data_IF_407354197623
#
_entry.id   IF_407354197623
#
_cell.length_a   1.000
_cell.length_b   1.000
_cell.length_c   1.000
_cell.angle_alpha   90.00
_cell.angle_beta   90.00
_cell.angle_gamma   90.00
#
_symmetry.space_group_name_H-M   'P 1'
#
loop_
_entity.id
_entity.type
_entity.pdbx_description
1 polymer ?
#
# COMPACT_ATOMS: atom_id res chain seq x y z
N UNK A 1 21.57 -0.58 -13.88
CA UNK A 1 19.79 -1.00 -13.31
C UNK A 1 19.63 -1.93 -12.51
N UNK A 2 19.88 -3.17 -13.11
CA UNK A 2 20.27 -4.47 -11.88
C UNK A 2 20.62 -3.70 -10.58
N UNK A 3 21.89 -3.48 -10.35
CA UNK A 3 22.73 -3.03 -9.28
C UNK A 3 22.38 -2.25 -8.32
N UNK A 4 21.59 -1.27 -8.80
CA UNK A 4 20.90 -0.15 -8.08
C UNK A 4 19.92 -1.06 -7.38
N UNK A 5 18.98 -1.31 -7.29
CA UNK A 5 17.69 -2.06 -6.69
C UNK A 5 18.12 -2.90 -5.48
N UNK A 6 18.87 -3.76 -5.96
CA UNK A 6 19.55 -4.90 -5.22
C UNK A 6 20.77 -4.33 -4.22
N UNK A 7 21.02 -3.00 -4.67
CA UNK A 7 22.20 -2.14 -3.70
C UNK A 7 21.50 -1.62 -2.90
N UNK A 8 19.95 -1.05 -3.02
CA UNK A 8 19.33 -0.51 -1.81
C UNK A 8 18.43 -1.69 -0.78
N UNK A 9 18.17 -2.84 -1.35
CA UNK A 9 17.89 -3.62 -0.50
C UNK A 9 18.88 -4.03 0.54
N UNK A 10 20.08 -4.32 -0.23
CA UNK A 10 21.34 -4.60 0.79
C UNK A 10 21.34 -3.34 1.63
N UNK A 11 21.79 -1.95 1.24
CA UNK A 11 21.48 -1.02 1.65
C UNK A 11 20.86 -1.11 3.69
N UNK A 12 19.30 -1.17 2.87
CA UNK A 12 18.20 -2.08 4.14
C UNK A 12 18.85 -3.00 4.93
N UNK A 13 19.34 -4.20 4.40
CA UNK A 13 20.22 -4.94 5.79
C UNK A 13 21.35 -4.44 6.32
N UNK A 14 22.29 -3.54 5.27
CA UNK A 14 23.06 -3.11 6.50
C UNK A 14 22.88 -2.65 7.15
N UNK A 15 21.81 -1.40 7.19
CA UNK A 15 21.47 -0.69 8.51
C UNK A 15 20.87 -1.03 9.59
N UNK A 16 20.01 -2.34 8.98
CA UNK A 16 19.23 -3.37 10.28
C UNK A 16 20.29 -4.56 10.79
N UNK A 17 21.66 -4.47 10.62
CA UNK A 17 22.43 -5.19 11.11
C UNK A 17 23.29 -3.75 11.68
N UNK A 18 23.57 -3.25 11.19
CA UNK A 18 24.23 -1.68 12.16
C UNK A 18 23.57 -1.64 13.67
N UNK A 19 22.22 -1.03 13.19
CA UNK A 19 21.62 -1.17 14.55
C UNK A 19 20.85 -1.68 15.13
N UNK A 20 21.46 -3.45 15.22
CA UNK A 20 21.61 -4.46 16.07
C UNK A 20 19.69 -4.62 16.07
N UNK A 21 18.92 -4.50 14.82
CA UNK A 21 17.47 -4.15 14.98
C UNK A 21 16.54 -6.09 15.07
N UNK A 22 17.53 -6.90 15.12
CA UNK A 22 17.15 -8.35 15.14
C UNK A 22 16.96 -8.65 16.64
N UNK A 23 17.41 -7.99 17.56
CA UNK A 23 17.06 -8.01 18.83
C UNK A 23 15.87 -7.72 19.03
N UNK A 24 15.27 -6.80 18.66
CA UNK A 24 13.93 -6.35 18.78
C UNK A 24 12.35 -7.31 18.36
N UNK A 25 12.78 -8.06 16.99
CA UNK A 25 11.90 -8.74 15.86
C UNK A 25 11.14 -9.73 16.74
N UNK A 26 11.85 -10.24 17.66
CA UNK A 26 10.48 -11.10 18.38
C UNK A 26 8.97 -10.05 18.95
N UNK A 27 9.37 -8.75 19.88
CA UNK A 27 8.75 -7.91 20.02
C UNK A 27 7.77 -6.99 18.70
N UNK A 28 8.48 -6.91 17.84
CA UNK A 28 7.36 -6.50 16.57
C UNK A 28 7.14 -7.44 15.43
N UNK A 29 7.36 -8.55 15.38
CA UNK A 29 7.34 -9.61 14.36
C UNK A 29 5.67 -9.71 13.69
N UNK A 30 4.74 -9.56 14.57
CA UNK A 30 3.55 -9.44 14.33
C UNK A 30 2.81 -8.37 13.15
N UNK A 31 3.87 -6.90 13.60
CA UNK A 31 3.98 -5.47 12.60
C UNK A 31 4.64 -5.98 11.21
N UNK A 32 5.63 -6.88 11.65
CA UNK A 32 6.16 -7.39 10.23
C UNK A 32 5.38 -8.26 9.06
N UNK A 33 5.40 -9.45 9.97
CA UNK A 33 4.26 -10.10 9.16
C UNK A 33 2.81 -8.71 8.55
N UNK A 34 2.56 -8.51 9.35
CA UNK A 34 1.18 -7.29 8.80
C UNK A 34 1.30 -6.43 7.66
N UNK A 35 2.59 -5.29 7.60
CA UNK A 35 3.12 -4.67 6.48
C UNK A 35 3.69 -5.86 5.64
N UNK A 36 4.11 -6.56 5.25
CA UNK A 36 4.22 -7.70 4.01
C UNK A 36 2.84 -8.65 3.51
N UNK A 37 2.09 -8.63 4.61
CA UNK A 37 0.40 -9.07 3.89
C UNK A 37 0.09 -8.13 3.26
N UNK A 38 -0.37 -6.85 3.91
CA UNK A 38 -1.01 -5.98 2.87
C UNK A 38 -0.17 -4.94 1.45
N UNK A 39 1.52 -5.63 1.43
CA UNK A 39 2.23 -5.11 0.28
C UNK A 39 1.66 -6.38 -0.39
N UNK A 40 1.28 -7.48 0.21
CA UNK A 40 1.64 -9.00 -0.94
C UNK A 40 0.07 -8.65 -1.74
N UNK A 41 -0.97 -8.28 -0.36
CA UNK A 41 -2.17 -7.79 -1.07
C UNK A 41 -2.56 -7.06 -1.74
N UNK A 42 -1.46 -6.11 -2.28
CA UNK A 42 -1.93 -4.86 -3.08
C UNK A 42 -1.29 -5.40 -4.44
N UNK A 43 -0.08 -6.62 -4.29
CA UNK A 43 0.06 -7.04 -6.15
C UNK A 43 -0.71 -7.94 -5.80
N UNK A 44 -1.40 -8.58 -5.08
CA UNK A 44 -3.11 -9.48 -5.46
C UNK A 44 -3.91 -8.67 -6.27
N UNK A 45 -4.28 -7.46 -5.34
CA UNK A 45 -6.02 -6.86 -6.06
C UNK A 45 -5.36 -6.03 -7.29
N UNK A 46 -4.24 -5.98 -7.24
CA UNK A 46 -3.97 -4.91 -8.70
C UNK A 46 -2.83 -5.11 -9.19
N UNK A 47 -2.88 -6.88 -9.55
CA UNK A 47 -2.66 -7.41 -10.25
C UNK A 47 -1.96 -7.09 -11.91
N UNK A 48 -3.66 -6.64 -12.62
CA UNK A 48 -3.69 -5.87 -13.81
C UNK A 48 -3.66 -4.18 -13.80
N UNK A 49 -3.59 -4.06 -12.46
CA UNK A 49 -4.22 -2.41 -12.61
C UNK A 49 -2.90 -1.92 -11.66
N UNK A 50 -1.59 -2.14 -11.55
CA UNK A 50 -0.57 -1.66 -10.57
C UNK A 50 -0.61 -0.14 -10.62
N UNK A 51 -0.66 0.44 -10.04
CA UNK A 51 -0.44 1.70 -9.77
C UNK A 51 1.17 2.58 -9.42
N UNK A 52 1.70 1.50 -9.21
CA UNK A 52 2.84 1.51 -8.50
C UNK A 52 3.98 0.44 -9.05
N UNK A 53 4.62 0.56 -9.86
CA UNK A 53 5.90 -1.02 -10.42
C UNK A 53 7.13 -0.68 -10.14
N UNK A 54 8.08 -1.43 -9.43
CA UNK A 54 9.40 -1.47 -9.88
C UNK A 54 9.96 -2.03 -11.33
N UNK A 55 10.98 -0.90 -11.87
CA UNK A 55 11.06 -1.15 -13.33
C UNK A 55 12.85 -2.19 -13.02
N UNK A 56 11.96 -3.07 -14.00
CA UNK A 56 13.05 -3.97 -13.54
C UNK A 56 13.89 -4.41 -15.40
N UNK A 57 14.66 -3.83 -15.11
CA UNK A 57 15.39 -3.91 -16.29
C UNK A 57 16.48 -5.18 -16.19
N UNK A 58 16.37 -6.37 -16.00
CA UNK A 58 17.56 -7.46 -16.36
C UNK A 58 17.37 -8.41 -14.97
N UNK A 59 15.99 -8.20 -14.05
CA UNK A 59 16.29 -9.10 -12.89
C UNK A 59 14.60 -9.63 -12.94
N UNK A 60 14.13 -10.85 -12.69
CA UNK A 60 13.05 -11.37 -12.75
C UNK A 60 12.07 -10.79 -12.16
N UNK A 61 10.98 -9.94 -12.63
CA UNK A 61 10.07 -9.05 -11.56
C UNK A 61 9.60 -9.79 -10.48
N UNK A 62 9.32 -11.22 -10.50
CA UNK A 62 8.45 -12.43 -9.39
C UNK A 62 9.80 -11.67 -8.12
N UNK A 63 11.15 -12.20 -8.40
CA UNK A 63 11.83 -12.35 -7.31
C UNK A 63 12.24 -10.78 -6.40
N UNK A 64 12.08 -9.97 -7.50
CA UNK A 64 12.52 -8.21 -7.21
C UNK A 64 11.23 -7.93 -6.28
N UNK A 65 9.97 -8.13 -6.86
CA UNK A 65 9.02 -7.54 -5.77
C UNK A 65 8.86 -8.58 -4.36
N UNK A 66 9.22 -10.02 -4.21
CA UNK A 66 9.29 -10.91 -3.72
C UNK A 66 10.22 -9.93 -2.23
N UNK A 67 11.48 -10.03 -2.99
CA UNK A 67 12.36 -9.59 -2.06
C UNK A 67 12.01 -7.99 -1.36
N UNK A 68 11.08 -7.00 -2.22
CA UNK A 68 10.45 -6.04 -2.05
C UNK A 68 9.55 -5.90 -0.70
N UNK A 69 8.66 -6.90 -1.19
CA UNK A 69 7.57 -7.50 -0.28
C UNK A 69 7.90 -8.28 1.12
N UNK A 70 8.87 -9.22 1.15
CA UNK A 70 9.28 -9.94 2.18
C UNK A 70 10.80 -9.26 3.08
N UNK A 71 11.42 -8.57 2.58
CA UNK A 71 12.35 -8.28 3.10
C UNK A 71 13.06 -6.85 3.19
N UNK A 72 12.51 -5.94 2.20
CA UNK A 72 12.58 -4.77 2.03
C UNK A 72 11.78 -3.88 2.98
N UNK A 73 10.23 -3.70 2.31
CA UNK A 73 9.26 -3.72 3.64
C UNK A 73 9.55 -3.34 5.07
N UNK A 74 9.25 -4.82 5.46
CA UNK A 74 9.41 -5.48 6.76
C UNK A 74 10.90 -5.03 7.47
N UNK A 75 11.90 -5.30 6.86
CA UNK A 75 13.11 -4.15 7.25
C UNK A 75 13.38 -3.05 7.92
N UNK A 76 12.69 -1.99 6.68
CA UNK A 76 12.04 -0.25 6.81
C UNK A 76 11.58 0.03 8.08
N UNK A 77 10.37 -0.67 8.35
CA UNK A 77 9.23 -0.95 9.67
C UNK A 77 9.88 -1.28 10.70
N UNK A 78 10.94 -2.25 10.49
CA UNK A 78 11.47 -2.37 11.72
C UNK A 78 13.07 -1.12 12.10
N UNK A 79 13.52 -1.06 11.05
CA UNK A 79 14.32 0.46 11.43
C UNK A 79 13.57 1.43 12.35
N UNK A 80 12.34 1.63 11.69
CA UNK A 80 11.41 2.58 12.29
C UNK A 80 10.80 2.17 13.42
N UNK A 81 10.21 1.21 13.38
CA UNK A 81 9.92 0.71 15.07
C UNK A 81 11.04 0.78 16.64
N UNK A 82 11.84 0.25 16.00
CA UNK A 82 13.42 -0.22 16.60
C UNK A 82 13.52 1.20 17.69
N UNK A 83 13.71 2.43 17.51
CA UNK A 83 13.93 3.80 17.53
C UNK A 83 13.02 4.40 18.00
N UNK A 84 11.52 3.96 18.16
CA UNK A 84 10.33 5.10 18.51
C UNK A 84 10.26 5.52 19.90
N UNK A 85 10.50 7.11 19.55
CA UNK A 85 10.23 7.32 21.12
C UNK A 85 8.69 7.04 21.74
N UNK A 86 8.97 7.03 23.02
CA UNK A 86 7.71 6.73 24.09
C UNK A 86 6.43 7.92 23.95
N UNK A 87 6.87 9.20 24.29
CA UNK A 87 5.73 10.33 23.80
C UNK A 87 5.61 10.77 22.77
N UNK A 88 4.09 10.80 22.75
CA UNK A 88 3.00 11.42 21.64
C UNK A 88 3.72 12.36 20.77
N UNK A 89 4.05 13.66 21.50
CA UNK A 89 4.43 14.38 20.29
C UNK A 89 6.11 14.26 19.90
N UNK A 90 6.86 13.84 20.33
CA UNK A 90 8.21 13.13 19.62
C UNK A 90 7.35 11.56 18.56
N UNK A 91 6.63 10.91 19.02
CA UNK A 91 6.52 9.65 17.88
C UNK A 91 6.17 10.40 16.58
N UNK A 92 4.60 11.55 16.50
CA UNK A 92 4.54 12.08 15.39
C UNK A 92 5.76 12.94 14.64
N UNK A 93 6.86 13.34 15.56
CA UNK A 93 7.55 14.33 14.93
C UNK A 93 8.42 12.95 14.02
N UNK A 94 8.35 11.94 15.04
CA UNK A 94 9.36 10.78 14.52
C UNK A 94 9.00 10.32 13.18
N UNK A 95 7.58 10.40 13.33
CA UNK A 95 6.49 9.05 12.22
C UNK A 95 6.87 10.23 10.83
N UNK A 96 6.89 11.42 11.06
CA UNK A 96 6.84 12.63 9.53
C UNK A 96 8.27 12.91 9.41
N UNK A 97 9.41 12.99 10.36
CA UNK A 97 10.79 12.91 9.96
C UNK A 97 10.97 11.20 8.89
N UNK A 98 10.81 10.21 9.66
CA UNK A 98 10.65 8.95 8.47
C UNK A 98 9.87 8.95 6.74
N UNK A 99 8.53 9.19 7.45
CA UNK A 99 7.81 9.49 5.76
C UNK A 99 8.37 10.44 4.95
N UNK A 100 9.05 12.00 6.02
CA UNK A 100 9.79 12.51 4.90
C UNK A 100 10.94 12.01 3.63
N UNK A 101 11.20 11.07 4.75
CA UNK A 101 12.84 10.45 4.32
C UNK A 101 12.68 9.55 3.50
N UNK A 102 11.44 8.66 3.89
CA UNK A 102 10.94 7.21 2.46
C UNK A 102 10.62 8.32 1.03
N UNK A 103 9.51 9.58 1.24
CA UNK A 103 9.60 10.30 0.27
C UNK A 103 10.37 10.67 -0.32
N UNK A 104 11.56 11.28 0.19
CA UNK A 104 12.69 12.00 -0.52
C UNK A 104 13.69 10.57 -1.37
N UNK A 105 13.63 9.73 -0.90
CA UNK A 105 14.56 8.56 -1.23
C UNK A 105 13.33 7.95 -2.17
N UNK A 106 12.23 8.20 -2.50
CA UNK A 106 11.39 7.66 -3.55
C UNK A 106 11.70 8.41 -4.84
N UNK A 107 11.47 10.05 -4.66
CA UNK A 107 12.12 10.51 -5.52
C UNK A 107 13.16 10.89 -6.34
N UNK A 108 14.43 10.31 -5.36
CA UNK A 108 15.37 10.04 -5.97
C UNK A 108 14.90 8.48 -7.05
N UNK A 109 14.32 7.38 -6.46
CA UNK A 109 13.96 6.61 -6.89
C UNK A 109 13.23 6.94 -8.19
N UNK A 110 12.98 7.85 -8.34
CA UNK A 110 11.98 8.05 -9.61
C UNK A 110 12.67 8.67 -10.42
N UNK A 111 13.99 9.56 -10.32
CA UNK A 111 15.02 10.59 -11.14
C UNK A 111 15.78 9.23 -11.95
N UNK A 112 16.02 8.14 -10.78
CA UNK A 112 16.77 7.12 -11.48
C UNK A 112 15.86 6.05 -12.67
N UNK A 113 14.45 6.56 -12.83
CA UNK A 113 13.95 5.36 -13.37
C UNK A 113 13.85 4.21 -13.06
N UNK A 114 13.92 4.20 -11.66
CA UNK A 114 13.75 2.49 -10.56
C UNK A 114 12.23 1.93 -10.67
N UNK A 115 11.03 3.60 -10.15
CA UNK A 115 10.10 2.49 -10.24
C UNK A 115 9.53 4.37 -11.15
N UNK A 116 7.76 3.21 -11.51
CA UNK A 116 6.84 3.91 -12.49
C UNK A 116 5.62 4.16 -11.77
N UNK A 117 5.33 5.27 -12.10
CA UNK A 117 3.58 5.73 -11.50
C UNK A 117 2.82 5.29 -12.77
N UNK A 118 1.95 4.93 -12.81
CA UNK A 118 0.20 4.81 -13.72
C UNK A 118 -0.59 4.95 -12.88
N UNK A 119 -1.91 5.08 -13.59
CA UNK A 119 -3.03 5.09 -13.32
C UNK A 119 -3.63 6.39 -12.47
N UNK A 120 -2.59 7.46 -13.21
CA UNK A 120 -2.95 8.68 -12.13
C UNK A 120 -2.31 8.86 -10.85
N UNK A 121 -1.63 7.70 -10.41
CA UNK A 121 -0.67 7.84 -9.34
C UNK A 121 0.57 8.87 -9.44
N UNK A 122 0.93 9.35 -7.95
CA UNK A 122 1.93 10.75 -8.00
C UNK A 122 2.54 10.07 -6.72
N UNK A 123 3.47 11.43 -6.74
CA UNK A 123 4.96 10.94 -5.27
C UNK A 123 3.68 11.60 -4.39
N UNK A 124 2.78 12.32 -4.32
CA UNK A 124 1.55 12.40 -3.01
C UNK A 124 1.37 11.35 -2.43
N UNK A 125 0.52 10.48 -3.44
CA UNK A 125 0.24 9.17 -3.16
C UNK A 125 0.99 8.20 -2.40
N UNK A 126 2.29 8.11 -3.37
CA UNK A 126 3.45 7.54 -2.20
C UNK A 126 3.87 7.70 -0.50
N UNK A 127 3.79 9.00 -0.76
CA UNK A 127 4.36 9.77 0.64
C UNK A 127 3.20 9.10 1.51
N UNK A 128 1.89 9.59 1.17
CA UNK A 128 0.71 8.81 2.53
C UNK A 128 0.79 8.01 2.31
N UNK A 129 0.70 6.56 2.04
CA UNK A 129 1.76 5.60 1.83
C UNK A 129 2.41 5.10 2.29
N UNK A 130 3.69 5.32 2.71
CA UNK A 130 4.31 5.62 3.77
C UNK A 130 4.25 5.66 5.33
N UNK A 131 3.73 7.36 5.31
CA UNK A 131 2.92 7.93 6.50
C UNK A 131 2.09 6.68 7.05
N UNK A 132 0.78 6.18 6.02
CA UNK A 132 0.35 5.44 6.43
C UNK A 132 1.10 3.53 7.21
N UNK A 133 1.36 3.70 6.06
CA UNK A 133 2.55 2.00 6.49
C UNK A 133 3.35 2.21 8.11
N UNK A 134 4.08 3.63 8.56
CA UNK A 134 4.48 3.45 9.68
C UNK A 134 3.54 3.98 10.91
N UNK A 135 2.37 5.03 10.81
CA UNK A 135 1.30 4.82 11.90
C UNK A 135 0.97 3.33 11.77
N UNK A 136 0.26 2.82 10.93
CA UNK A 136 -0.32 1.31 11.11
C UNK A 136 0.34 0.35 11.78
N UNK A 137 1.67 0.14 11.13
CA UNK A 137 2.71 -0.79 11.80
C UNK A 137 2.68 -0.36 13.52
N UNK A 138 3.25 0.84 13.83
CA UNK A 138 3.27 1.61 15.23
C UNK A 138 1.27 1.02 15.53
N UNK A 139 0.72 1.50 15.29
CA UNK A 139 -0.98 0.88 15.86
C UNK A 139 -1.45 -0.79 16.20
N UNK A 140 -0.56 -1.06 15.10
CA UNK A 140 -1.17 -2.65 15.46
C UNK A 140 -0.55 -3.63 16.03
N UNK A 141 1.03 -2.91 17.01
CA UNK A 141 1.30 -2.96 18.34
C UNK A 141 0.44 -2.95 19.74
N UNK A 142 -0.53 -2.07 19.52
CA UNK A 142 -1.28 -1.62 20.56
C UNK A 142 -2.66 -1.90 20.62
N UNK A 143 -3.17 -1.32 19.03
CA UNK A 143 -4.46 -1.82 18.96
C UNK A 143 -4.82 -2.31 17.53
N UNK A 144 -4.81 -3.85 17.11
CA UNK A 144 -4.62 -4.81 16.38
C UNK A 144 -6.00 -4.69 15.61
N UNK A 145 -7.13 -4.44 16.12
CA UNK A 145 -8.99 -4.91 15.56
C UNK A 145 -8.74 -3.22 14.76
N UNK A 146 -8.32 -2.03 16.01
CA UNK A 146 -8.87 -0.98 15.26
C UNK A 146 -7.88 -0.30 13.84
N UNK A 147 -6.92 -1.03 13.72
CA UNK A 147 -6.01 -1.29 12.70
C UNK A 147 -6.32 -1.64 11.94
N UNK A 148 -6.71 -2.90 11.74
CA UNK A 148 -7.11 -3.72 10.34
C UNK A 148 -8.80 -2.92 9.72
N UNK A 149 -9.36 -2.85 10.95
CA UNK A 149 -10.75 -1.68 9.96
C UNK A 149 -10.17 -0.46 9.63
N UNK A 150 -9.36 0.08 10.13
CA UNK A 150 -8.74 1.53 9.04
C UNK A 150 -7.92 1.08 8.07
N UNK A 151 -7.59 -0.30 8.17
CA UNK A 151 -6.85 -0.68 6.60
C UNK A 151 -7.94 -1.02 5.84
N UNK A 152 -8.72 -1.61 5.90
CA UNK A 152 -9.60 -2.03 5.26
C UNK A 152 -10.58 -0.98 4.53
N UNK A 153 -10.83 -0.12 5.60
CA UNK A 153 -11.50 1.50 5.20
C UNK A 153 -10.37 2.01 4.20
N UNK A 154 -9.14 2.11 4.19
CA UNK A 154 -8.17 2.88 3.51
C UNK A 154 -8.02 1.91 2.08
N UNK A 155 -8.23 0.18 1.87
CA UNK A 155 -7.98 -0.11 0.86
C UNK A 155 -9.33 0.23 -0.09
N UNK A 156 -10.41 0.22 0.35
CA UNK A 156 -11.74 0.31 -0.31
C UNK A 156 -11.84 1.87 -1.00
N UNK A 157 -10.77 2.70 -0.25
CA UNK A 157 -10.90 4.10 -0.26
C UNK A 157 -10.04 4.29 -1.78
N UNK A 158 -8.98 3.62 -1.77
CA UNK A 158 -7.81 3.61 -2.84
C UNK A 158 -8.63 2.83 -3.93
N UNK A 159 -9.38 1.58 -3.58
CA UNK A 159 -9.94 0.67 -4.81
C UNK A 159 -10.91 2.00 -5.69
N UNK A 160 -11.51 2.51 -5.09
CA UNK A 160 -12.40 3.47 -5.83
C UNK A 160 -11.84 4.63 -6.22
N UNK A 161 -10.68 5.27 -5.51
CA UNK A 161 -10.11 6.05 -6.46
C UNK A 161 -8.81 6.01 -7.52
N UNK A 162 -8.71 5.09 -7.54
CA UNK A 162 -8.03 4.56 -8.82
C UNK A 162 -8.96 3.51 -9.86
N UNK A 163 -10.12 3.42 -9.68
CA UNK A 163 -10.63 2.63 -9.82
C UNK A 163 -10.09 0.86 -10.56
N UNK A 164 -9.74 0.15 -9.53
CA UNK A 164 -9.06 -0.64 -9.48
C UNK A 164 -10.21 -1.92 -9.69
N UNK A 165 -9.72 -2.40 -10.95
CA UNK A 165 -11.01 -3.51 -11.43
C UNK A 165 -10.89 -4.69 -10.78
N UNK A 166 -12.13 -4.72 -9.85
CA UNK A 166 -12.41 -6.09 -8.92
C UNK A 166 -12.50 -6.66 -9.91
N UNK A 167 -11.97 -7.95 -10.74
CA UNK A 167 -12.30 -9.24 -11.38
C UNK A 167 -12.61 -9.73 -11.47
N UNK A 168 -13.96 -10.74 -11.31
CA UNK A 168 -14.48 -12.22 -10.88
C UNK A 168 -13.03 -13.30 -10.34
N UNK A 169 -12.03 -13.23 -11.45
CA UNK A 169 -10.82 -13.92 -10.56
C UNK A 169 -9.89 -13.46 -9.92
N UNK A 170 -9.97 -12.35 -9.05
CA UNK A 170 -9.58 -12.22 -8.12
C UNK A 170 -10.40 -12.78 -6.52
N UNK A 171 -11.59 -12.67 -6.81
CA UNK A 171 -12.53 -13.63 -5.81
C UNK A 171 -12.49 -15.38 -6.21
N UNK A 172 -11.58 -15.73 -6.94
CA UNK A 172 -11.52 -17.22 -7.30
C UNK A 172 -10.46 -17.81 -6.68
N UNK A 173 -9.81 -16.63 -5.90
CA UNK A 173 -8.61 -16.69 -4.84
C UNK A 173 -8.99 -17.93 -3.83
N UNK A 174 -7.67 -17.99 -2.75
CA UNK A 174 -8.61 -18.99 -1.45
C UNK A 174 -9.54 -17.91 -0.75
N UNK A 175 -9.56 -17.05 -0.49
CA UNK A 175 -10.49 -16.42 0.34
C UNK A 175 -11.88 -16.92 -0.26
N UNK A 176 -12.30 -17.16 -0.83
CA UNK A 176 -13.60 -17.81 -1.49
C UNK A 176 -13.92 -19.23 -0.71
N UNK A 177 -13.04 -19.62 -0.02
CA UNK A 177 -13.06 -20.99 0.97
C UNK A 177 -14.11 -20.53 1.86
N UNK A 178 -13.75 -19.21 2.38
CA UNK A 178 -14.83 -18.25 3.75
C UNK A 178 -15.97 -17.38 3.46
N UNK A 179 -16.20 -17.69 1.82
CA UNK A 179 -16.96 -16.84 1.67
C UNK A 179 -18.16 -17.84 1.33
N UNK A 180 -19.57 -17.35 1.92
CA UNK A 180 -20.54 -18.46 2.17
C UNK A 180 -21.23 -18.14 0.62
N UNK A 181 -21.37 -19.23 -0.10
CA UNK A 181 -21.68 -19.54 -1.30
C UNK A 181 -23.16 -18.69 -1.98
N UNK A 182 -24.01 -18.06 -0.76
CA UNK A 182 -25.11 -17.17 -0.98
C UNK A 182 -24.57 -15.87 -1.34
N UNK A 183 -23.39 -15.06 -1.23
CA UNK A 183 -22.81 -13.75 -1.65
C UNK A 183 -23.18 -13.59 -2.98
N UNK A 184 -24.44 -12.81 -3.39
CA UNK A 184 -24.33 -12.09 -5.11
C UNK A 184 -23.95 -11.22 -4.83
N UNK A 185 -22.59 -10.91 -5.19
CA UNK A 185 -21.86 -9.74 -5.62
C UNK A 185 -22.72 -8.90 -6.90
N UNK A 186 -22.94 -7.62 -6.40
CA UNK A 186 -23.86 -7.17 -7.59
C UNK A 186 -22.92 -6.73 -8.88
N UNK A 187 -23.12 -7.69 -9.87
CA UNK A 187 -21.61 -7.82 -11.28
C UNK A 187 -21.75 -6.34 -11.81
N UNK A 188 -22.44 -5.71 -11.38
CA UNK A 188 -22.49 -4.75 -12.36
C UNK A 188 -22.73 -3.02 -11.86
N UNK A 189 -21.61 -3.05 -10.92
CA UNK A 189 -21.36 -1.25 -10.32
C UNK A 189 -21.30 -0.38 -11.36
N UNK A 190 -20.59 -0.74 -13.02
CA UNK A 190 -20.46 0.11 -13.82
C UNK A 190 -21.55 0.74 -14.46
N UNK A 191 -22.77 -0.41 -14.53
CA UNK A 191 -24.44 -0.17 -15.32
C UNK A 191 -24.73 1.06 -14.25
N UNK A 192 -25.20 0.84 -12.73
CA UNK A 192 -25.59 1.51 -11.88
C UNK A 192 -25.38 2.94 -11.30
N UNK A 193 -24.19 2.84 -11.92
CA UNK A 193 -23.21 4.24 -11.89
C UNK A 193 -23.70 5.52 -12.69
N UNK A 194 -23.35 4.68 -13.50
CA UNK A 194 -23.99 5.49 -15.48
C UNK A 194 -25.50 5.67 -15.65
N UNK A 195 -26.15 4.68 -14.88
CA UNK A 195 -27.65 4.84 -14.46
C UNK A 195 -28.05 6.06 -14.04
N UNK A 196 -27.57 6.37 -12.93
CA UNK A 196 -27.65 7.33 -11.78
C UNK A 196 -27.30 8.26 -12.28
N UNK A 197 -26.00 8.57 -12.99
CA UNK A 197 -25.42 9.80 -13.31
C UNK A 197 -26.11 10.29 -14.45
N UNK A 198 -26.94 9.33 -15.49
CA UNK A 198 -27.65 9.97 -16.29
C UNK A 198 -28.86 10.60 -16.10
N UNK A 199 -29.59 9.86 -15.35
CA UNK A 199 -30.83 9.89 -14.45
C UNK A 199 -30.43 11.94 -13.85
N UNK A 200 -29.96 11.84 -12.94
CA UNK A 200 -29.39 13.01 -12.30
C UNK A 200 -28.95 14.51 -12.92
N UNK A 201 -28.65 13.96 -13.77
CA UNK A 201 -27.81 14.78 -14.99
C UNK A 201 -28.85 15.34 -15.90
N UNK A 202 -29.81 14.69 -16.27
CA UNK A 202 -31.35 14.61 -17.38
C UNK A 202 -32.09 15.17 -16.02
N UNK A 203 -32.18 15.04 -15.12
CA UNK A 203 -33.30 15.64 -13.96
C UNK A 203 -33.05 17.24 -13.87
N UNK A 204 -31.59 17.32 -13.62
CA UNK A 204 -30.87 18.45 -13.26
C UNK A 204 -30.95 19.59 -14.82
N UNK A 205 -30.64 18.65 -15.93
CA UNK A 205 -30.89 19.61 -17.17
C UNK A 205 -32.72 19.59 -17.53
N UNK A 206 -33.35 19.21 -17.25
CA UNK A 206 -34.69 19.46 -17.29
C UNK A 206 -35.13 20.33 -16.37
N UNK A 207 -34.46 20.24 -15.02
CA UNK A 207 -34.86 21.72 -13.91
C UNK A 207 -34.55 22.95 -14.64
N UNK A 208 -33.49 23.03 -15.12
CA UNK A 208 -32.73 24.37 -15.91
C UNK A 208 -33.69 24.89 -17.17
N UNK A 209 -33.99 23.98 -18.09
CA UNK A 209 -34.94 24.51 -18.59
C UNK A 209 -36.59 24.86 -18.76
N UNK A 210 -36.93 25.17 -17.67
CA UNK A 210 -38.14 25.14 -17.05
C UNK A 210 -38.29 26.55 -15.69
N UNK A 211 -37.17 27.17 -16.23
CA UNK A 211 -36.87 28.72 -15.58
C UNK A 211 -36.44 29.06 -16.41
#
# INVERSE_FOLDING_TARGET
>A
MRKKQISIILFIVLMNFLFKTWKVVPKYYKSLIFVSFWNSFYYYLCKRHLVFEYTNKGINWKVLRGLHIFIATPLLVLLFLCKLPKTLSKQIVYILKWGIGSFFIEIFLLKQKLIKFKYGWNIYWSGLIYFKMYTYSYLFNKRPCLTWVLSIFSLLFYIFKFNVPLTKRLLKGPFLFFLPKSIKFPINFKTTINSFYYETVKGLLNYVKFK
#
